data_IF_146725752093
#
_entry.id   IF_146725752093
#
_cell.length_a   1.000
_cell.length_b   1.000
_cell.length_c   1.000
_cell.angle_alpha   90.00
_cell.angle_beta   90.00
_cell.angle_gamma   90.00
#
_symmetry.space_group_name_H-M   'P 1'
#
loop_
_entity.id
_entity.type
_entity.pdbx_description
1 polymer ?
#
# COMPACT_ATOMS: atom_id res chain seq x y z
N UNK A 1 -15.36 -3.19 9.44
CA UNK A 1 -16.85 -4.23 8.86
C UNK A 1 -18.13 -3.64 9.33
N UNK A 2 -18.93 -3.41 7.92
CA UNK A 2 -20.28 -2.93 7.79
C UNK A 2 -21.04 -3.95 8.25
N UNK A 3 -22.42 -3.60 8.36
CA UNK A 3 -23.80 -4.27 8.62
C UNK A 3 -24.86 -3.41 8.40
N UNK A 4 -25.90 -3.93 8.08
CA UNK A 4 -27.17 -3.26 8.15
C UNK A 4 -27.75 -2.33 9.48
N UNK A 5 -28.34 -1.05 9.34
CA UNK A 5 -28.36 -0.72 10.44
C UNK A 5 -29.32 -1.25 11.84
N UNK A 6 -29.44 -2.52 11.88
CA UNK A 6 -30.07 -3.21 13.15
C UNK A 6 -28.73 -3.93 13.03
N UNK A 7 -27.76 -4.32 12.65
CA UNK A 7 -26.35 -5.25 13.04
C UNK A 7 -26.52 -6.54 12.28
N UNK A 8 -27.34 -6.58 11.65
CA UNK A 8 -27.64 -8.00 10.21
C UNK A 8 -26.37 -7.75 9.09
N UNK A 9 -25.84 -8.75 8.79
CA UNK A 9 -25.40 -9.42 7.65
C UNK A 9 -23.45 -9.30 7.60
N UNK A 10 -23.38 -8.63 8.87
CA UNK A 10 -21.64 -8.33 9.23
C UNK A 10 -20.84 -9.15 8.72
N UNK A 11 -19.34 -9.17 8.80
CA UNK A 11 -18.57 -10.58 8.35
C UNK A 11 -18.25 -10.97 10.07
N UNK A 12 -18.29 -12.30 9.86
CA UNK A 12 -17.99 -13.46 11.17
C UNK A 12 -16.47 -12.88 11.13
N UNK A 13 -16.31 -12.76 12.37
CA UNK A 13 -15.13 -12.57 13.05
C UNK A 13 -13.87 -13.81 13.07
N UNK A 14 -14.72 -14.89 12.59
CA UNK A 14 -13.70 -16.20 12.27
C UNK A 14 -13.01 -16.62 11.15
N UNK A 15 -13.66 -15.43 10.08
CA UNK A 15 -13.41 -14.95 8.63
C UNK A 15 -12.04 -13.99 8.88
N UNK A 16 -11.57 -13.20 10.06
CA UNK A 16 -10.69 -12.01 9.90
C UNK A 16 -9.44 -12.66 9.70
N UNK A 17 -9.24 -13.80 11.11
CA UNK A 17 -8.16 -14.83 11.13
C UNK A 17 -7.80 -15.49 9.70
N UNK A 18 -8.39 -16.31 9.29
CA UNK A 18 -8.43 -16.90 7.74
C UNK A 18 -7.97 -15.60 7.40
N UNK A 19 -8.74 -14.71 6.65
CA UNK A 19 -8.25 -13.80 5.37
C UNK A 19 -6.65 -13.66 5.56
N UNK A 20 -6.63 -13.18 6.93
CA UNK A 20 -5.06 -12.32 7.52
C UNK A 20 -4.10 -13.78 7.02
N UNK A 21 -4.85 -14.95 7.25
CA UNK A 21 -3.54 -16.14 6.69
C UNK A 21 -3.48 -16.06 5.55
N UNK A 22 -4.66 -16.50 4.46
CA UNK A 22 -4.47 -15.68 2.80
C UNK A 22 -3.66 -15.14 2.41
N UNK A 23 -4.18 -13.75 2.74
CA UNK A 23 -3.44 -12.66 2.66
C UNK A 23 -1.57 -12.74 2.90
N UNK A 24 -1.11 -12.73 3.81
CA UNK A 24 0.22 -13.35 4.37
C UNK A 24 0.79 -14.33 3.36
N UNK A 25 -0.14 -15.42 2.73
CA UNK A 25 0.34 -16.39 2.13
C UNK A 25 0.64 -16.28 0.47
N UNK A 26 -0.02 -15.17 0.37
CA UNK A 26 -0.27 -14.74 -1.10
C UNK A 26 0.86 -13.76 -1.41
N UNK A 27 1.04 -12.84 -0.17
CA UNK A 27 2.28 -12.01 -0.10
C UNK A 27 3.78 -12.37 0.47
N UNK A 28 3.67 -13.81 0.87
CA UNK A 28 5.04 -13.27 1.23
C UNK A 28 6.29 -14.19 0.48
N UNK A 29 6.26 -14.00 -0.79
CA UNK A 29 6.64 -13.84 -2.17
C UNK A 29 7.26 -12.66 -1.93
N UNK A 30 6.17 -11.51 -1.58
CA UNK A 30 6.47 -10.44 -2.21
C UNK A 30 6.99 -9.66 -0.33
N UNK A 31 7.71 -10.57 0.39
CA UNK A 31 7.82 -10.12 2.04
C UNK A 31 7.02 -8.94 2.72
N UNK A 32 5.93 -8.98 2.09
CA UNK A 32 4.76 -8.36 2.96
C UNK A 32 4.44 -9.22 3.91
N UNK A 33 4.17 -8.73 5.29
CA UNK A 33 3.52 -9.42 6.04
C UNK A 33 2.04 -8.24 7.11
N UNK A 34 1.23 -9.04 7.00
CA UNK A 34 -0.45 -8.01 7.50
C UNK A 34 -0.78 -8.71 9.15
N UNK A 35 -0.84 -7.67 9.56
CA UNK A 35 -1.33 -8.25 10.85
C UNK A 35 -2.29 -7.39 11.40
N UNK A 36 -3.60 -7.84 12.02
CA UNK A 36 -4.99 -6.85 12.40
C UNK A 36 -4.64 -6.21 13.68
N UNK A 37 -4.35 -5.40 13.60
CA UNK A 37 -4.57 -4.02 14.51
C UNK A 37 -5.66 -3.48 15.19
N UNK A 38 -6.58 -3.14 14.71
CA UNK A 38 -8.14 -2.81 15.16
C UNK A 38 -9.12 -3.56 14.67
N UNK A 39 -10.52 -3.82 14.97
CA UNK A 39 -11.60 -4.38 14.02
C UNK A 39 -12.55 -3.50 14.42
N UNK A 40 -13.23 -2.73 14.01
CA UNK A 40 -14.60 -1.73 13.83
C UNK A 40 -15.76 -1.95 13.63
N UNK A 41 -16.62 -2.64 13.85
CA UNK A 41 -18.18 -3.26 13.30
C UNK A 41 -19.08 -1.60 13.52
N UNK A 42 -19.45 -1.24 12.36
CA UNK A 42 -20.15 -0.50 11.73
C UNK A 42 -21.60 -0.54 11.08
N UNK A 43 -22.92 -0.11 11.70
CA UNK A 43 -24.09 -0.34 11.62
C UNK A 43 -24.44 0.76 10.55
N UNK A 44 -24.30 0.74 9.52
CA UNK A 44 -24.93 1.33 8.51
C UNK A 44 -25.04 1.24 6.84
N UNK A 45 -26.77 0.82 6.85
CA UNK A 45 -27.33 0.25 6.02
C UNK A 45 -26.94 1.08 4.29
N UNK A 46 -26.59 2.56 4.11
CA UNK A 46 -26.13 2.77 3.23
C UNK A 46 -24.66 2.72 2.49
N UNK A 47 -24.13 2.47 3.70
CA UNK A 47 -22.49 2.04 3.01
C UNK A 47 -22.52 0.18 2.99
N UNK A 48 -23.37 -0.48 3.34
CA UNK A 48 -23.42 -1.76 3.60
C UNK A 48 -23.77 -2.25 2.68
N UNK A 49 -25.36 -1.66 1.93
CA UNK A 49 -25.70 -1.88 0.48
C UNK A 49 -25.04 -1.29 -0.50
N UNK A 50 -23.93 -0.21 -0.82
CA UNK A 50 -22.88 -0.30 -1.51
C UNK A 50 -23.97 1.32 -2.25
N UNK A 51 -25.00 1.79 -1.27
CA UNK A 51 -25.91 3.11 -1.68
C UNK A 51 -25.03 4.63 -1.18
N UNK A 52 -24.33 4.50 -0.58
CA UNK A 52 -23.70 5.25 0.57
C UNK A 52 -23.21 6.71 0.43
N UNK A 53 -22.60 6.66 -1.20
CA UNK A 53 -21.81 7.46 -1.94
C UNK A 53 -20.77 6.80 -2.98
N UNK A 54 -19.65 7.04 -3.51
CA UNK A 54 -18.83 6.73 -4.16
C UNK A 54 -17.91 6.12 -3.66
N UNK A 55 -16.95 5.62 -4.11
CA UNK A 55 -15.51 4.90 -3.62
C UNK A 55 -14.89 5.46 -2.45
N UNK A 56 -14.31 6.93 -2.61
CA UNK A 56 -14.24 7.56 -1.55
C UNK A 56 -14.82 8.22 -0.68
N UNK A 57 -15.99 7.96 -0.29
CA UNK A 57 -16.48 8.46 0.63
C UNK A 57 -17.27 7.89 1.71
N UNK A 58 -16.43 6.24 1.77
CA UNK A 58 -16.47 5.22 3.11
C UNK A 58 -15.01 5.58 3.69
N UNK A 59 -14.09 5.50 2.78
CA UNK A 59 -12.81 5.85 3.76
C UNK A 59 -12.17 7.48 3.95
N UNK A 60 -13.17 8.12 3.42
CA UNK A 60 -13.15 9.92 4.22
C UNK A 60 -13.67 9.62 4.90
N UNK A 61 -15.21 9.30 5.75
CA UNK A 61 -15.91 9.01 6.61
C UNK A 61 -15.73 7.97 8.04
N UNK A 62 -14.60 7.22 7.36
CA UNK A 62 -14.82 5.95 7.95
C UNK A 62 -13.15 5.35 8.40
N UNK A 63 -12.55 6.03 7.57
CA UNK A 63 -10.62 5.26 7.84
C UNK A 63 -10.55 6.01 9.00
N UNK A 64 -9.78 5.21 10.09
CA UNK A 64 -8.90 5.56 11.13
C UNK A 64 -7.59 6.42 10.39
N UNK A 65 -7.28 7.61 10.75
CA UNK A 65 -6.06 8.38 10.59
C UNK A 65 -4.75 8.07 11.63
N UNK A 66 -4.85 6.49 11.21
CA UNK A 66 -3.48 6.18 11.54
C UNK A 66 -2.27 5.94 10.58
N UNK A 67 -1.22 7.27 10.45
CA UNK A 67 -0.31 7.29 9.12
C UNK A 67 0.33 5.99 8.63
N UNK A 68 0.08 4.93 9.76
CA UNK A 68 1.04 3.55 9.43
C UNK A 68 -0.10 2.40 9.50
N UNK A 69 -1.39 2.48 8.87
CA UNK A 69 -2.17 1.52 9.06
C UNK A 69 -3.23 1.41 7.82
N UNK A 70 -3.07 0.61 7.35
CA UNK A 70 -4.12 -0.21 6.09
C UNK A 70 -5.58 -0.57 6.57
N UNK A 71 -6.30 0.23 6.50
CA UNK A 71 -7.69 0.52 6.34
C UNK A 71 -8.32 -0.54 5.14
N UNK A 72 -9.17 -1.85 5.92
CA UNK A 72 -10.20 -2.84 4.81
C UNK A 72 -11.49 -2.29 5.60
N UNK A 73 -12.42 -2.17 4.11
CA UNK A 73 -13.74 -1.98 4.68
C UNK A 73 -14.55 -3.30 3.80
N UNK A 74 -15.65 -3.51 4.63
CA UNK A 74 -16.15 -4.62 3.94
C UNK A 74 -17.37 -4.27 4.30
N UNK A 75 -18.35 -4.73 3.01
CA UNK A 75 -19.54 -3.96 2.72
C UNK A 75 -20.30 -5.03 2.26
N UNK A 76 -21.66 -5.30 1.98
CA UNK A 76 -22.36 -6.35 1.35
C UNK A 76 -22.13 -6.34 -0.10
N UNK A 77 -22.78 -5.24 -0.74
CA UNK A 77 -22.81 -4.97 -2.23
C UNK A 77 -21.97 -3.81 -3.02
N UNK A 78 -21.31 -3.28 -3.80
CA UNK A 78 -21.04 -2.16 -4.72
C UNK A 78 -21.32 -2.45 -5.82
N UNK A 79 -23.06 -2.29 -6.35
CA UNK A 79 -23.09 -2.23 -8.01
C UNK A 79 -22.98 -2.80 -8.91
N UNK A 80 -22.12 -4.28 -8.22
CA UNK A 80 -21.82 -5.37 -8.98
C UNK A 80 -20.43 -5.29 -9.33
N UNK A 81 -19.51 -4.33 -8.33
CA UNK A 81 -17.97 -4.41 -7.79
C UNK A 81 -17.76 -5.51 -6.83
N UNK A 82 -16.91 -6.44 -6.81
CA UNK A 82 -16.01 -7.05 -5.69
C UNK A 82 -15.31 -6.13 -4.75
N UNK A 83 -14.90 -5.56 -5.25
CA UNK A 83 -13.80 -4.88 -4.58
C UNK A 83 -13.15 -3.37 -5.23
N UNK A 84 -13.11 -2.32 -4.51
CA UNK A 84 -11.90 -1.69 -5.19
C UNK A 84 -10.72 -0.88 -4.25
N UNK A 85 -9.39 -0.18 -4.47
CA UNK A 85 -8.56 0.22 -3.97
C UNK A 85 -8.14 1.54 -4.20
N UNK A 86 -7.90 2.43 -3.43
CA UNK A 86 -6.88 3.77 -3.55
C UNK A 86 -5.65 3.48 -3.76
N UNK A 87 -5.06 3.84 -4.96
CA UNK A 87 -3.67 4.15 -4.96
C UNK A 87 -2.93 4.65 -4.35
N UNK A 88 -1.31 4.39 -3.84
CA UNK A 88 -0.63 4.88 -3.37
C UNK A 88 -0.76 6.84 -3.36
N UNK A 89 -0.85 6.38 -4.60
CA UNK A 89 -0.90 8.60 -5.52
C UNK A 89 -2.01 9.03 -5.73
N UNK A 90 -2.72 10.21 -5.84
CA UNK A 90 -3.50 10.33 -6.96
C UNK A 90 -3.66 9.90 -7.76
N UNK A 91 -4.62 9.46 -8.64
CA UNK A 91 -4.30 8.95 -10.16
C UNK A 91 -5.50 9.68 -10.79
N UNK A 92 -5.62 10.06 -12.00
CA UNK A 92 -6.57 11.19 -12.97
C UNK A 92 -7.35 12.00 -12.18
N UNK A 93 -6.80 12.93 -10.99
CA UNK A 93 -7.35 14.20 -10.15
C UNK A 93 -8.06 13.61 -9.54
N UNK A 94 -8.59 12.39 -8.84
CA UNK A 94 -8.81 12.60 -7.39
C UNK A 94 -8.41 12.76 -6.39
N UNK A 95 -8.53 13.29 -6.03
CA UNK A 95 -7.73 14.30 -4.75
C UNK A 95 -8.54 13.13 -3.57
N UNK A 96 -8.44 12.69 -2.70
CA UNK A 96 -9.16 12.14 -1.39
C UNK A 96 -8.20 11.04 -0.97
N UNK A 97 -7.49 11.60 0.45
CA UNK A 97 -7.19 11.93 1.84
C UNK A 97 -6.39 9.83 1.76
N UNK A 98 -5.20 10.09 0.87
CA UNK A 98 -4.25 8.92 1.05
C UNK A 98 -4.10 8.36 2.82
N UNK A 99 -4.19 9.13 3.95
CA UNK A 99 -4.10 9.26 5.01
C UNK A 99 -5.41 8.19 5.24
N UNK A 100 -6.18 8.14 4.57
CA UNK A 100 -8.01 7.47 5.11
C UNK A 100 -7.47 6.07 4.18
N UNK A 101 -6.71 5.96 2.77
CA UNK A 101 -6.66 5.10 1.85
C UNK A 101 -6.80 3.28 2.20
N UNK A 102 -6.85 2.73 1.52
CA UNK A 102 -7.37 1.46 1.27
C UNK A 102 -8.07 0.35 0.48
N UNK A 103 -8.37 -0.58 0.97
CA UNK A 103 -9.13 -1.21 0.17
C UNK A 103 -11.07 -1.48 0.54
N UNK A 104 -11.94 -1.50 -0.75
CA UNK A 104 -12.80 -2.13 -0.09
C UNK A 104 -13.50 -2.95 -0.77
N UNK A 105 -13.80 -4.67 0.01
CA UNK A 105 -14.09 -5.76 -0.56
C UNK A 105 -15.63 -5.86 0.17
N UNK A 106 -16.49 -6.97 -0.48
CA UNK A 106 -17.62 -7.32 -0.56
C UNK A 106 -17.22 -8.54 0.76
N UNK A 107 -18.30 -8.64 1.47
CA UNK A 107 -18.10 -10.42 2.40
C UNK A 107 -17.82 -10.89 1.39
N UNK A 108 -18.60 -11.12 0.67
CA UNK A 108 -18.67 -12.06 0.25
C UNK A 108 -17.30 -12.51 -0.94
N UNK A 109 -16.12 -11.87 -0.67
CA UNK A 109 -14.94 -12.16 -1.21
C UNK A 109 -13.98 -12.90 0.28
N UNK A 110 -14.19 -12.77 1.31
CA UNK A 110 -14.21 -13.04 2.58
C UNK A 110 -14.58 -14.01 3.38
N UNK A 111 -15.99 -14.36 3.08
CA UNK A 111 -16.57 -15.67 3.35
C UNK A 111 -16.42 -17.18 2.80
N UNK A 112 -16.46 -17.72 3.62
CA UNK A 112 -15.67 -19.24 3.49
C UNK A 112 -16.68 -19.91 2.06
N UNK A 113 -17.52 -18.72 1.66
CA UNK A 113 -18.68 -19.46 0.51
C UNK A 113 -17.91 -19.29 -0.75
N UNK A 114 -16.62 -18.70 -1.07
CA UNK A 114 -16.12 -18.92 -2.16
C UNK A 114 -15.26 -19.77 -2.20
N UNK A 115 -15.35 -19.76 -4.11
CA UNK A 115 -14.29 -20.88 -4.94
C UNK A 115 -12.71 -21.19 -4.23
N UNK A 116 -11.91 -22.44 -4.07
CA UNK A 116 -10.50 -21.72 -4.00
C UNK A 116 -10.08 -21.04 -5.55
N UNK A 117 -9.17 -20.17 -4.68
CA UNK A 117 -8.84 -19.45 -6.33
C UNK A 117 -8.60 -17.95 -6.19
N UNK A 118 -9.76 -17.22 -5.42
CA UNK A 118 -10.36 -16.34 -5.19
C UNK A 118 -9.51 -15.42 -4.23
N UNK A 119 -8.81 -14.25 -4.99
CA UNK A 119 -7.57 -13.84 -3.78
C UNK A 119 -8.05 -11.81 -4.58
N UNK A 120 -9.59 -11.61 -4.41
CA UNK A 120 -10.11 -10.23 -4.58
C UNK A 120 -9.47 -9.83 -3.29
N UNK A 121 -8.95 -9.79 -2.07
CA UNK A 121 -8.08 -8.94 -1.41
C UNK A 121 -6.87 -8.23 -1.49
N UNK A 122 -6.27 -9.78 -2.18
CA UNK A 122 -5.31 -9.16 -2.67
C UNK A 122 -4.93 -8.83 -4.05
N UNK A 123 -5.96 -8.76 -4.57
CA UNK A 123 -6.13 -7.86 -6.13
C UNK A 123 -5.91 -6.08 -5.54
N UNK A 124 -6.96 -6.00 -4.36
CA UNK A 124 -7.26 -4.91 -4.33
C UNK A 124 -5.74 -4.33 -3.66
N UNK A 125 -5.41 -5.44 -2.52
CA UNK A 125 -3.99 -4.49 -1.66
C UNK A 125 -3.36 -4.25 -2.82
N UNK A 126 -2.78 -5.00 -3.77
CA UNK A 126 -1.62 -5.58 -5.21
C UNK A 126 -2.13 -3.78 -5.30
N UNK A 127 -3.08 -2.98 -5.85
CA UNK A 127 -3.65 -1.45 -5.82
C UNK A 127 -2.80 -0.72 -4.80
N UNK A 128 -3.10 -1.19 -3.58
CA UNK A 128 -2.78 -0.16 -2.57
C UNK A 128 -1.27 -0.06 -3.03
N UNK A 129 -0.69 -1.11 -3.42
CA UNK A 129 1.08 -1.21 -3.51
C UNK A 129 1.34 -0.60 -4.67
N UNK A 130 0.41 0.00 -5.97
CA UNK A 130 0.83 0.49 -6.72
C UNK A 130 0.75 -0.07 -8.19
N UNK A 131 0.16 -1.44 -7.96
CA UNK A 131 0.36 -2.43 -9.26
C UNK A 131 -0.97 -1.62 -10.03
N UNK A 132 -0.88 -1.96 -10.96
CA UNK A 132 -2.01 -1.59 -12.26
C UNK A 132 -3.03 -3.49 -12.64
N UNK A 133 -3.58 -3.36 -13.30
CA UNK A 133 -4.21 -4.36 -14.02
C UNK A 133 -3.11 -4.77 -15.06
N UNK A 134 -3.05 -6.48 -15.24
CA UNK A 134 -2.26 -6.53 -16.16
C UNK A 134 -2.39 -6.72 -17.45
N UNK A 135 -3.64 -5.87 -18.09
CA UNK A 135 -4.33 -5.61 -19.28
C UNK A 135 -4.58 -4.32 -19.15
N UNK A 136 -4.06 -3.31 -18.51
CA UNK A 136 -3.99 -1.79 -18.22
C UNK A 136 -3.40 -1.32 -19.69
N UNK A 137 -4.33 -0.29 -20.33
CA UNK A 137 -4.14 -0.35 -21.34
C UNK A 137 -4.55 1.67 -21.70
N UNK A 138 -3.45 2.50 -21.44
CA UNK A 138 -3.09 3.67 -21.44
C UNK A 138 -3.33 4.32 -23.38
N UNK A 139 -3.25 3.26 -24.05
CA UNK A 139 -3.74 4.11 -25.38
C UNK A 139 -4.17 3.00 -26.04
N UNK A 140 -5.46 3.35 -26.70
CA UNK A 140 -5.97 2.02 -27.57
C UNK A 140 -5.68 2.28 -29.04
N UNK A 141 -5.17 3.17 -29.40
CA UNK A 141 -4.74 3.97 -30.74
C UNK A 141 -3.67 3.61 -31.35
N UNK A 142 -2.61 2.54 -30.93
CA UNK A 142 -0.96 2.18 -31.23
C UNK A 142 -0.40 2.54 -31.13
N UNK A 143 -0.33 3.62 -29.98
CA UNK A 143 0.57 5.03 -29.62
C UNK A 143 1.19 4.33 -28.75
N UNK A 144 2.15 5.36 -28.50
CA UNK A 144 3.79 4.83 -27.60
C UNK A 144 3.24 4.08 -25.99
N UNK A 145 1.96 4.37 -25.39
CA UNK A 145 1.90 4.14 -24.11
C UNK A 145 0.89 3.00 -23.94
N UNK A 146 0.76 1.78 -25.16
CA UNK A 146 0.14 0.65 -25.52
C UNK A 146 1.12 -0.73 -25.25
N UNK A 147 1.00 -1.36 -24.72
CA UNK A 147 2.08 -2.55 -24.37
C UNK A 147 1.58 -3.33 -25.70
N UNK A 148 3.05 -3.65 -26.07
CA UNK A 148 2.97 -4.07 -27.43
C UNK A 148 3.55 -6.20 -27.42
N UNK A 149 2.52 -6.89 -27.65
CA UNK A 149 3.20 -8.10 -27.89
C UNK A 149 4.32 -8.49 -28.64
N UNK A 150 5.58 -9.41 -28.24
CA UNK A 150 6.77 -9.96 -29.31
C UNK A 150 6.39 -11.12 -29.98
N UNK A 151 7.17 -11.38 -30.42
CA UNK A 151 7.01 -12.70 -31.10
C UNK A 151 6.88 -13.90 -30.14
N UNK A 152 6.88 -14.11 -29.10
CA UNK A 152 6.41 -15.22 -28.17
C UNK A 152 5.32 -14.63 -27.07
N UNK A 153 4.59 -13.38 -27.35
CA UNK A 153 3.90 -13.00 -26.29
C UNK A 153 4.30 -12.19 -25.41
N UNK A 154 6.14 -12.51 -25.44
CA UNK A 154 6.57 -11.64 -23.99
C UNK A 154 6.30 -9.70 -24.88
N UNK A 155 6.52 -9.28 -23.67
CA UNK A 155 6.20 -7.76 -23.69
C UNK A 155 7.18 -6.85 -24.56
N UNK A 156 7.37 -6.38 -25.41
CA UNK A 156 8.25 -5.39 -25.62
C UNK A 156 9.11 -3.93 -25.12
N UNK A 157 7.50 -3.65 -24.29
CA UNK A 157 7.74 -2.02 -24.18
C UNK A 157 7.39 -2.25 -22.50
N UNK A 158 6.98 -3.23 -22.04
CA UNK A 158 6.40 -3.44 -20.24
C UNK A 158 6.74 -2.62 -19.93
N UNK A 159 7.87 -2.42 -19.44
CA UNK A 159 8.57 -1.48 -18.70
C UNK A 159 8.22 0.17 -18.93
N UNK A 160 7.32 0.66 -19.55
CA UNK A 160 7.03 1.72 -19.77
C UNK A 160 5.72 2.13 -20.71
N UNK A 161 5.20 0.60 -20.87
CA UNK A 161 3.70 1.49 -21.28
C UNK A 161 2.90 -0.28 -20.58
N UNK A 162 1.16 0.01 -20.91
CA UNK A 162 0.90 -1.33 -20.06
C UNK A 162 0.79 -0.77 -18.92
N UNK A 163 0.81 -2.19 -17.72
CA UNK A 163 1.18 -1.94 -16.28
C UNK A 163 2.15 -1.80 -15.55
N UNK A 164 3.17 -1.43 -16.69
CA UNK A 164 4.56 -0.72 -16.10
C UNK A 164 5.39 -1.82 -15.67
N UNK A 165 4.59 -3.18 -16.22
CA UNK A 165 6.18 -4.52 -15.71
C UNK A 165 6.67 -5.04 -17.43
N UNK A 166 7.88 -5.36 -17.61
CA UNK A 166 8.11 -6.09 -18.75
C UNK A 166 8.15 -7.27 -18.48
N UNK A 167 8.08 -7.80 -17.53
CA UNK A 167 8.04 -9.80 -16.72
C UNK A 167 6.29 -10.05 -16.84
N UNK A 168 5.63 -9.48 -16.86
CA UNK A 168 4.05 -9.35 -17.62
C UNK A 168 3.88 -9.11 -18.78
N UNK A 169 3.23 -10.16 -19.44
CA UNK A 169 2.69 -10.39 -20.86
C UNK A 169 1.78 -9.59 -21.34
N UNK A 170 1.22 -9.09 -22.22
CA UNK A 170 0.55 -7.90 -22.78
C UNK A 170 -0.81 -8.56 -22.98
N UNK A 171 -1.85 -8.56 -22.11
CA UNK A 171 -3.09 -9.68 -22.16
C UNK A 171 -4.36 -7.97 -22.64
N UNK A 172 -4.97 -8.92 -23.72
CA UNK A 172 -6.35 -8.35 -24.03
C UNK A 172 -7.15 -8.38 -23.05
N UNK A 173 -8.07 -6.89 -22.82
CA UNK A 173 -9.33 -6.59 -21.90
C UNK A 173 -10.06 -7.78 -22.31
N UNK A 174 -10.41 -8.22 -22.69
CA UNK A 174 -11.08 -9.36 -23.85
C UNK A 174 -11.20 -10.61 -23.36
N UNK A 175 -9.61 -10.81 -22.86
CA UNK A 175 -9.07 -12.24 -22.00
C UNK A 175 -8.99 -12.00 -20.32
N UNK A 176 -9.37 -10.72 -19.79
CA UNK A 176 -9.22 -10.11 -18.49
C UNK A 176 -10.22 -11.44 -17.61
N UNK A 177 -10.60 -12.02 -17.44
CA UNK A 177 -12.34 -13.00 -17.44
C UNK A 177 -11.64 -14.28 -17.04
N UNK A 178 -10.83 -14.98 -17.85
CA UNK A 178 -10.91 -16.17 -18.03
C UNK A 178 -9.43 -17.24 -17.53
N UNK A 179 -9.53 -17.88 -16.55
CA UNK A 179 -8.71 -19.14 -16.25
C UNK A 179 -7.50 -19.94 -17.63
N UNK A 180 -7.32 -19.09 -18.82
CA UNK A 180 -6.77 -19.45 -19.29
C UNK A 180 -5.80 -18.26 -20.51
N UNK A 181 -5.19 -18.60 -20.74
CA UNK A 181 -4.54 -17.95 -22.06
C UNK A 181 -4.66 -18.33 -23.48
N UNK A 182 -5.47 -17.47 -24.38
CA UNK A 182 -6.08 -18.02 -25.39
C UNK A 182 -5.07 -16.70 -26.32
N UNK A 183 -5.16 -17.67 -27.55
CA UNK A 183 -3.75 -16.37 -28.46
C UNK A 183 -4.54 -15.32 -29.02
N UNK A 184 -4.32 -14.35 -29.36
CA UNK A 184 -4.96 -13.38 -29.34
C UNK A 184 -4.16 -12.28 -30.31
N UNK A 185 -4.83 -12.14 -31.74
CA UNK A 185 -3.75 -11.22 -32.47
C UNK A 185 -3.59 -9.79 -32.04
N UNK A 186 -2.58 -8.87 -32.12
CA UNK A 186 -2.73 -7.85 -31.95
C UNK A 186 -2.90 -6.90 -32.82
N UNK A 187 -3.76 -5.99 -32.91
CA UNK A 187 -4.04 -4.88 -34.17
C UNK A 187 -2.62 -4.22 -34.55
N UNK A 188 -1.76 -3.61 -33.21
CA UNK A 188 -0.85 -2.77 -34.09
C UNK A 188 0.23 -3.35 -34.56
N UNK A 189 1.06 -4.65 -34.57
CA UNK A 189 2.12 -4.95 -34.60
C UNK A 189 1.93 -6.59 -35.35
N UNK A 190 0.85 -7.02 -35.76
CA UNK A 190 0.50 -8.19 -35.81
C UNK A 190 1.14 -9.45 -35.22
N UNK A 191 2.22 -9.30 -33.83
CA UNK A 191 2.04 -10.37 -32.76
C UNK A 191 1.00 -10.85 -32.34
N UNK A 192 1.13 -11.98 -31.51
CA UNK A 192 0.25 -12.60 -30.49
C UNK A 192 0.07 -12.42 -28.90
N UNK A 193 -0.91 -11.49 -28.10
CA UNK A 193 -0.85 -12.04 -27.16
C UNK A 193 -0.89 -13.39 -26.74
N UNK A 194 -0.36 -13.82 -26.17
CA UNK A 194 -0.53 -15.30 -25.69
C UNK A 194 0.65 -15.35 -23.95
N UNK A 195 0.39 -16.51 -23.41
CA UNK A 195 0.56 -16.79 -22.37
C UNK A 195 0.93 -15.89 -21.20
N UNK A 196 -0.43 -14.79 -21.45
CA UNK A 196 -0.57 -14.06 -20.26
C UNK A 196 -0.59 -14.07 -19.54
N UNK A 197 -0.26 -13.53 -18.14
CA UNK A 197 -0.41 -13.64 -16.90
C UNK A 197 -1.64 -13.97 -16.07
N UNK A 198 -2.57 -14.93 -16.82
CA UNK A 198 -4.15 -15.38 -16.24
C UNK A 198 -4.37 -15.40 -14.60
N UNK A 199 -3.15 -16.41 -14.39
CA UNK A 199 -2.79 -16.56 -12.82
C UNK A 199 -2.54 -15.34 -11.89
N UNK A 200 -2.42 -14.24 -12.70
CA UNK A 200 -1.66 -12.84 -11.73
C UNK A 200 -2.84 -12.75 -11.02
N UNK A 201 -2.24 -12.20 -9.53
CA UNK A 201 -3.17 -11.40 -8.63
C UNK A 201 -4.08 -9.74 -9.71
N UNK A 202 -3.43 -9.60 -10.13
CA UNK A 202 -3.70 -8.20 -10.71
C UNK A 202 -4.43 -8.56 -12.46
N UNK A 203 -4.93 -9.89 -12.40
CA UNK A 203 -6.00 -10.69 -13.51
C UNK A 203 -6.76 -10.76 -12.81
N UNK A 204 -8.11 -10.73 -14.02
CA UNK A 204 -9.97 -10.84 -13.42
C UNK A 204 -10.40 -12.45 -13.78
N UNK A 205 -9.40 -13.39 -13.31
CA UNK A 205 -9.45 -14.81 -13.40
C UNK A 205 -9.89 -15.16 -12.72
N UNK A 206 -11.70 -14.48 -12.31
CA UNK A 206 -12.58 -14.94 -11.25
C UNK A 206 -13.83 -16.00 -11.93
N UNK A 207 -14.02 -15.71 -13.23
CA UNK A 207 -14.78 -16.21 -14.02
C UNK A 207 -14.93 -17.92 -13.80
N UNK A 208 -16.20 -18.51 -13.64
CA UNK A 208 -15.99 -19.69 -13.29
C UNK A 208 -15.36 -20.82 -12.13
N UNK A 209 -14.34 -21.11 -12.81
CA UNK A 209 -13.09 -21.17 -12.11
C UNK A 209 -11.88 -20.50 -11.23
N UNK A 210 -11.91 -19.56 -10.39
CA UNK A 210 -11.08 -18.63 -9.44
C UNK A 210 -9.77 -19.33 -9.52
N UNK A 211 -8.90 -18.53 -10.27
CA UNK A 211 -6.94 -19.33 -10.15
C UNK A 211 -6.20 -18.51 -9.77
N UNK A 212 -6.45 -17.61 -9.27
CA UNK A 212 -5.03 -16.39 -9.18
C UNK A 212 -4.25 -17.23 -7.97
N UNK A 213 -3.33 -16.59 -8.05
CA UNK A 213 -1.97 -17.49 -7.35
C UNK A 213 -0.50 -16.49 -7.42
N UNK A 214 0.06 -15.71 -7.88
CA UNK A 214 1.15 -15.09 -8.04
C UNK A 214 0.99 -13.66 -8.13
N UNK A 215 2.05 -13.03 -8.46
CA UNK A 215 3.11 -12.00 -8.41
C UNK A 215 4.46 -12.39 -9.59
N UNK A 216 4.42 -11.13 -10.46
CA UNK A 216 6.08 -11.57 -11.03
C UNK A 216 6.86 -10.53 -10.04
N UNK A 217 8.18 -10.83 -10.16
CA UNK A 217 9.46 -10.34 -9.76
C UNK A 217 9.05 -8.74 -9.83
N UNK A 218 9.01 -7.82 -11.14
CA UNK A 218 8.71 -6.86 -11.03
C UNK A 218 8.06 -5.90 -10.44
N UNK A 219 6.74 -6.86 -10.32
CA UNK A 219 5.31 -6.11 -9.89
C UNK A 219 5.99 -6.03 -8.37
N UNK A 220 6.82 -7.54 -7.61
CA UNK A 220 6.99 -7.19 -6.22
C UNK A 220 8.35 -5.91 -6.21
N UNK A 221 8.55 -5.59 -7.14
CA UNK A 221 10.11 -4.75 -7.16
C UNK A 221 9.44 -3.31 -6.63
N UNK A 222 8.05 -3.08 -7.92
CA UNK A 222 7.37 -1.66 -7.76
C UNK A 222 6.69 -1.95 -6.17
N UNK A 223 6.18 -3.10 -6.11
CA UNK A 223 5.44 -2.55 -4.60
C UNK A 223 6.10 -1.77 -3.34
N UNK A 224 7.48 -2.58 -3.75
CA UNK A 224 8.43 -2.27 -2.83
C UNK A 224 8.99 -0.77 -2.74
N UNK A 225 9.00 -0.51 -3.92
CA UNK A 225 8.80 0.98 -4.49
C UNK A 225 7.69 2.57 -3.98
N UNK A 226 6.91 1.77 -4.05
CA UNK A 226 5.81 2.62 -3.88
C UNK A 226 5.45 2.79 -2.16
N UNK A 227 6.07 1.54 -1.39
CA UNK A 227 5.46 1.32 0.03
C UNK A 227 6.92 2.41 0.22
N UNK A 228 8.04 2.56 -0.10
CA UNK A 228 8.88 3.45 0.68
C UNK A 228 8.93 4.50 0.13
N UNK A 229 8.38 4.70 -1.06
CA UNK A 229 8.03 6.41 -1.66
C UNK A 229 6.95 6.85 -1.28
N UNK A 230 5.97 6.53 -1.36
CA UNK A 230 4.12 6.91 -0.72
C UNK A 230 3.64 6.39 0.11
N UNK A 231 4.60 5.64 1.23
CA UNK A 231 4.16 5.02 1.84
C UNK A 231 5.00 4.48 2.88
N UNK A 232 5.76 5.53 3.32
CA UNK A 232 6.78 5.76 4.10
C UNK A 232 7.11 5.03 5.65
N UNK A 233 5.87 6.06 6.11
CA UNK A 233 5.19 5.16 7.29
C UNK A 233 5.29 3.87 7.89
N UNK A 234 4.90 3.22 6.44
CA UNK A 234 4.40 1.90 6.66
C UNK A 234 5.54 1.05 6.77
N UNK A 235 6.87 1.44 6.16
CA UNK A 235 7.85 0.89 6.08
C UNK A 235 8.60 0.59 7.23
N UNK A 236 9.50 -0.04 7.75
CA UNK A 236 9.81 -0.58 9.31
C UNK A 236 10.91 -0.16 8.29
N UNK A 237 12.03 0.38 8.44
CA UNK A 237 13.70 0.58 8.27
C UNK A 237 14.44 -0.34 8.91
N UNK A 238 14.86 -1.19 8.72
CA UNK A 238 15.41 -1.89 9.36
C UNK A 238 17.46 -1.90 9.40
N UNK A 239 17.85 -0.43 9.15
CA UNK A 239 18.82 -0.03 9.56
C UNK A 239 19.42 0.33 10.72
N UNK A 240 17.85 0.55 11.35
CA UNK A 240 18.11 0.06 13.05
C UNK A 240 18.81 -0.71 13.33
N UNK A 241 20.26 -0.70 14.08
CA UNK A 241 20.85 -2.11 14.77
C UNK A 241 19.33 -1.84 15.97
N UNK A 242 18.90 -3.03 16.50
CA UNK A 242 17.79 -3.62 17.33
C UNK A 242 18.39 -2.87 18.60
N UNK A 243 18.04 -1.80 18.69
CA UNK A 243 17.98 -0.80 19.96
C UNK A 243 17.14 -1.36 20.88
N UNK A 244 17.28 -1.80 22.19
CA UNK A 244 16.40 -2.11 23.09
C UNK A 244 14.93 -1.50 23.05
N UNK A 245 13.63 -2.01 23.95
CA UNK A 245 12.33 -1.79 23.39
C UNK A 245 12.08 0.15 23.27
N UNK A 246 12.30 0.17 22.31
CA UNK A 246 11.98 1.58 21.90
C UNK A 246 10.40 2.01 22.75
N UNK A 247 10.24 2.26 24.13
CA UNK A 247 9.57 2.90 24.44
C UNK A 247 8.76 4.57 23.48
N UNK A 248 8.09 4.24 22.72
CA UNK A 248 7.52 5.80 21.96
C UNK A 248 7.00 6.36 23.44
N UNK A 249 7.17 6.75 23.88
CA UNK A 249 7.22 7.43 25.08
C UNK A 249 6.71 9.20 24.76
N UNK A 250 5.81 9.62 23.84
CA UNK A 250 5.57 10.89 23.56
C UNK A 250 6.33 12.05 23.06
N UNK A 251 7.68 11.56 22.46
CA UNK A 251 8.38 12.35 22.22
C UNK A 251 8.37 12.79 20.55
N UNK A 252 8.21 14.03 20.75
CA UNK A 252 7.97 14.28 19.13
C UNK A 252 9.20 15.12 18.48
N UNK A 253 9.48 15.29 17.62
CA UNK A 253 10.48 16.20 17.15
C UNK A 253 9.53 16.70 14.96
N UNK A 254 9.58 18.09 15.52
CA UNK A 254 8.35 18.63 14.47
C UNK A 254 9.11 20.28 14.02
N UNK A 255 8.96 20.65 12.37
CA UNK A 255 8.09 19.92 11.93
C UNK A 255 9.53 18.69 11.30
N UNK A 256 9.14 17.39 10.41
CA UNK A 256 10.49 16.61 10.34
C UNK A 256 9.38 15.66 9.35
N UNK A 257 9.66 16.24 7.83
CA UNK A 257 10.40 16.63 7.42
C UNK A 257 10.78 18.22 7.70
N UNK A 258 11.84 18.91 7.41
CA UNK A 258 12.16 20.63 7.70
C UNK A 258 13.08 20.97 6.52
N UNK A 259 13.23 22.39 7.13
CA UNK A 259 14.42 22.81 6.27
C UNK A 259 15.34 23.43 6.62
N UNK A 260 15.63 22.22 7.71
CA UNK A 260 17.26 22.68 9.05
C UNK A 260 16.74 22.76 10.20
N UNK A 261 15.46 23.50 10.69
CA UNK A 261 15.14 24.40 11.88
C UNK A 261 13.72 23.25 12.53
N UNK A 262 14.02 22.32 13.18
CA UNK A 262 13.23 21.83 14.07
C UNK A 262 13.19 21.82 15.91
N UNK A 263 11.87 21.57 16.45
CA UNK A 263 11.64 21.60 18.12
C UNK A 263 10.83 20.56 18.33
N UNK A 264 11.70 20.00 19.56
CA UNK A 264 11.92 18.97 20.17
C UNK A 264 10.94 19.02 21.27
N UNK A 265 9.63 18.14 21.47
CA UNK A 265 8.32 18.14 22.54
C UNK A 265 8.31 16.45 23.03
N UNK A 266 7.79 16.87 24.37
CA UNK A 266 6.83 15.76 24.86
C UNK A 266 7.99 14.69 25.70
N UNK A 267 9.02 15.62 25.86
CA UNK A 267 9.91 15.16 26.84
C UNK A 267 10.48 16.35 27.81
N UNK A 268 10.69 16.20 29.26
CA UNK A 268 10.70 16.80 30.17
C UNK A 268 12.26 16.38 30.63
N UNK A 269 12.93 17.36 30.34
CA UNK A 269 14.88 17.49 31.36
C UNK A 269 15.57 16.21 29.94
N UNK A 270 15.81 17.28 29.27
CA UNK A 270 17.28 16.59 28.21
C UNK A 270 18.56 16.96 28.76
N UNK A 271 19.37 16.27 29.00
CA UNK A 271 20.65 16.26 29.56
C UNK A 271 21.34 16.26 28.52
N UNK A 272 21.45 15.77 26.61
CA UNK A 272 22.08 15.82 25.74
C UNK A 272 21.62 15.40 24.43
N UNK A 273 21.67 16.53 23.48
CA UNK A 273 21.61 15.97 22.45
C UNK A 273 22.84 15.96 21.31
N UNK A 274 22.57 14.84 20.63
CA UNK A 274 23.60 14.52 19.43
C UNK A 274 22.96 14.08 18.42
N UNK A 275 23.01 14.76 17.28
CA UNK A 275 22.87 14.40 15.66
C UNK A 275 24.14 14.04 14.92
N UNK A 276 23.29 13.05 13.78
CA UNK A 276 24.81 12.44 13.23
C UNK A 276 24.23 12.44 11.76
N UNK A 277 25.13 12.26 10.79
CA UNK A 277 24.77 12.50 9.72
C UNK A 277 24.69 10.77 9.06
N UNK A 278 24.80 10.37 8.25
CA UNK A 278 24.17 8.83 7.77
C UNK A 278 25.84 8.11 7.49
N UNK A 279 26.68 9.26 7.86
CA UNK A 279 28.06 8.48 7.93
C UNK A 279 28.53 8.28 9.11
N UNK A 280 27.54 8.50 10.73
CA UNK A 280 28.01 8.42 11.91
C UNK A 280 28.48 9.45 12.40
N UNK A 281 29.08 10.65 11.68
CA UNK A 281 29.42 11.92 12.41
C UNK A 281 28.86 12.57 12.94
N UNK A 282 28.93 13.18 14.03
CA UNK A 282 28.49 14.08 14.88
C UNK A 282 28.31 15.15 14.55
N UNK A 283 27.22 16.19 13.78
CA UNK A 283 27.15 17.08 13.24
C UNK A 283 26.55 18.08 14.19
N UNK A 284 25.93 17.71 15.18
CA UNK A 284 25.31 19.21 16.32
C UNK A 284 25.36 17.90 17.17
N UNK A 285 25.78 18.54 18.80
CA UNK A 285 25.74 18.23 19.88
C UNK A 285 25.88 19.50 21.04
N UNK A 286 24.71 19.21 21.31
CA UNK A 286 24.49 20.36 22.85
C UNK A 286 24.17 19.58 24.36
N UNK A 287 24.81 20.33 25.16
CA UNK A 287 24.09 20.05 26.66
C UNK A 287 22.77 20.70 27.24
N UNK A 288 21.81 20.26 27.58
CA UNK A 288 21.05 20.55 27.90
C UNK A 288 20.19 20.40 28.83
N UNK A 289 19.25 21.20 29.42
CA UNK A 289 18.52 20.84 30.57
C UNK A 289 17.48 22.10 30.81
N UNK A 290 16.35 21.68 29.53
CA UNK A 290 15.07 22.37 29.20
C UNK A 290 14.13 21.16 28.66
N UNK A 291 13.17 21.35 28.49
CA UNK A 291 11.71 20.26 28.14
C UNK A 291 11.12 21.40 26.79
N UNK A 292 12.16 22.10 26.19
CA UNK A 292 12.10 22.53 24.67
C UNK A 292 13.37 23.08 24.00
N UNK A 293 13.30 22.11 23.22
CA UNK A 293 14.51 22.96 22.35
C UNK A 293 14.64 22.85 21.13
N UNK A 294 15.09 24.07 20.15
CA UNK A 294 15.22 24.26 19.21
C UNK A 294 16.62 24.05 18.16
N UNK A 295 16.79 23.14 17.40
CA UNK A 295 17.92 22.43 16.96
C UNK A 295 17.95 23.80 15.26
N UNK A 296 19.04 24.04 14.97
CA UNK A 296 19.35 24.75 13.77
C UNK A 296 20.67 23.84 12.52
N UNK A 297 19.94 23.03 11.63
CA UNK A 297 21.04 21.91 10.82
C UNK A 297 20.94 22.91 9.89
N UNK A 298 20.90 24.21 9.84
CA UNK A 298 20.21 24.89 7.83
C UNK A 298 22.00 24.63 7.02
N UNK A 299 22.69 24.83 8.23
CA UNK A 299 24.05 24.67 7.32
C UNK A 299 24.54 23.73 6.38
N UNK A 300 23.93 22.33 7.17
CA UNK A 300 24.29 21.12 7.28
C UNK A 300 23.39 20.65 5.86
N UNK A 301 24.07 19.59 5.10
CA UNK A 301 23.68 19.13 3.83
C UNK A 301 22.03 18.55 3.74
N UNK A 302 21.27 18.69 2.44
CA UNK A 302 19.95 18.62 2.64
C UNK A 302 20.44 16.56 2.73
N UNK A 303 19.23 15.79 3.35
CA UNK A 303 19.70 14.27 3.77
C UNK A 303 19.17 13.78 5.10
N UNK A 304 18.98 12.94 5.45
CA UNK A 304 18.45 12.00 6.56
C UNK A 304 19.70 12.46 7.90
N UNK A 305 19.46 12.36 9.06
CA UNK A 305 20.32 12.86 9.76
C UNK A 305 19.81 11.66 11.51
N UNK A 306 20.24 11.08 12.42
CA UNK A 306 19.72 10.90 13.54
C UNK A 306 20.27 11.31 14.52
N UNK A 307 19.10 11.44 15.26
CA UNK A 307 18.78 12.42 16.79
C UNK A 307 18.90 11.58 17.97
N UNK A 308 19.67 11.56 18.83
CA UNK A 308 20.00 10.99 20.28
C UNK A 308 19.74 12.19 20.97
N UNK A 309 18.42 11.61 21.53
CA UNK A 309 18.31 12.55 22.95
C UNK A 309 18.88 11.92 24.71
N UNK A 310 19.39 12.19 25.12
CA UNK A 310 19.90 11.75 26.61
C UNK A 310 19.11 12.44 27.60
N UNK A 311 18.38 11.49 28.30
CA UNK A 311 17.60 12.41 29.45
C UNK A 311 18.37 11.32 31.11
N UNK A 312 18.25 11.73 32.25
CA UNK A 312 18.33 10.81 33.38
C UNK A 312 18.60 9.33 33.06
N UNK A 313 17.11 9.25 32.68
CA UNK A 313 16.90 8.00 33.10
C UNK A 313 16.84 6.74 31.68
N UNK A 314 16.51 7.50 30.26
CA UNK A 314 17.15 6.77 28.86
C UNK A 314 17.24 7.46 27.83
N UNK A 315 17.54 6.79 26.72
CA UNK A 315 18.24 7.38 25.47
C UNK A 315 16.88 7.15 24.32
N UNK A 316 16.61 8.38 23.90
CA UNK A 316 15.46 7.97 22.51
C UNK A 316 16.75 8.11 21.67
N UNK A 317 15.47 7.92 20.28
CA UNK A 317 16.74 7.96 19.19
C UNK A 317 15.93 8.40 18.16
N UNK A 318 15.54 9.38 17.15
CA UNK A 318 14.94 9.62 15.91
C UNK A 318 15.64 9.62 14.71
N UNK A 319 14.94 9.60 13.76
CA UNK A 319 15.32 9.79 12.02
C UNK A 319 14.78 11.75 11.92
N UNK A 320 15.70 12.46 11.43
CA UNK A 320 15.30 14.14 11.32
C UNK A 320 15.36 13.86 9.74
N UNK A 321 14.48 14.23 8.83
CA UNK A 321 14.90 14.03 7.13
C UNK A 321 14.93 16.18 7.51
N UNK A 322 16.07 16.44 6.49
CA UNK A 322 16.17 17.68 5.99
C UNK A 322 15.73 17.40 4.68
N UNK A 323 15.14 18.61 3.48
CA UNK A 323 15.43 19.17 2.47
C UNK A 323 15.42 20.38 1.67
#
# INVERSE_FOLDING_TARGET
>A
IFSDDNGNGGLDTAYIAYNMDVLNNDFVQARFKFITYSVDFINNTAYWDGVGGGDTTIMVNFGDDFDDVLNVYVVDSMLGLLGYAQFPYPVFGYSGAIENSGAVVTKHVLDTLQPAGDHTLAHEIGHVFGLYHVFEVWDVNCGPCRELPGVNGNSINGDVAGDFCGDTNPTSVFSAYECKSDMKQDSCNNNYQQNTPFRNFMHYSLSGQPCLDTLTPQQIARMHCMAEYHLASWVDNPIGIEGAPSTNDGVKVYPNPNEGIFEIRGIEEIEEIKIYNVLGETVHRSLVQSSRFTVDLSVQPKGTYILHLRTEDDTHIHKIIKF
#
